data_IF_468721685035
#
_entry.id   IF_468721685035
#
_cell.length_a   1.000
_cell.length_b   1.000
_cell.length_c   1.000
_cell.angle_alpha   90.00
_cell.angle_beta   90.00
_cell.angle_gamma   90.00
#
_symmetry.space_group_name_H-M   'P 1'
#
loop_
_entity.id
_entity.type
_entity.pdbx_description
1 polymer ?
#
# COMPACT_ATOMS: atom_id res chain seq x y z
N UNK A 1 -2.00 -10.09 14.71
CA UNK A 1 -2.07 -8.75 14.43
C UNK A 1 -3.81 -9.08 13.75
N UNK A 2 -3.39 -9.41 12.43
CA UNK A 2 -4.44 -10.10 11.45
C UNK A 2 -5.97 -10.52 11.94
N UNK A 3 -5.09 -11.92 13.34
CA UNK A 3 -6.05 -12.67 14.41
C UNK A 3 -7.11 -11.53 15.00
N UNK A 4 -7.03 -10.48 15.84
CA UNK A 4 -7.61 -9.51 16.53
C UNK A 4 -8.77 -8.39 15.69
N UNK A 5 -7.69 -7.91 14.41
CA UNK A 5 -8.57 -7.39 13.45
C UNK A 5 -9.96 -8.67 12.89
N UNK A 6 -9.92 -9.42 12.70
CA UNK A 6 -10.51 -10.46 12.44
C UNK A 6 -11.94 -10.67 13.61
N UNK A 7 -10.93 -10.39 15.17
CA UNK A 7 -12.28 -10.60 15.73
C UNK A 7 -13.11 -9.22 15.75
N UNK A 8 -12.58 -8.30 15.72
CA UNK A 8 -13.22 -6.71 15.80
C UNK A 8 -14.27 -6.34 14.62
N UNK A 9 -13.83 -7.17 13.81
CA UNK A 9 -14.78 -6.77 12.68
C UNK A 9 -15.90 -8.17 12.05
N UNK A 10 -15.53 -9.45 13.36
CA UNK A 10 -16.17 -10.52 12.67
C UNK A 10 -16.27 -10.79 11.35
N UNK A 11 -15.02 -11.03 10.93
CA UNK A 11 -14.82 -11.44 8.99
C UNK A 11 -14.70 -12.83 9.06
N UNK A 12 -15.11 -12.56 7.78
CA UNK A 12 -15.00 -14.44 7.16
C UNK A 12 -13.58 -14.16 6.53
N UNK A 13 -12.81 -15.61 7.02
CA UNK A 13 -10.83 -15.23 6.53
C UNK A 13 -10.64 -16.56 6.26
N UNK A 14 -10.04 -16.47 5.11
CA UNK A 14 -9.09 -17.60 4.67
C UNK A 14 -7.91 -17.56 4.90
N UNK A 15 -7.35 -18.40 6.30
CA UNK A 15 -6.14 -18.72 6.52
C UNK A 15 -5.21 -19.33 5.92
N UNK A 16 -4.19 -19.11 5.62
CA UNK A 16 -3.24 -19.53 4.47
C UNK A 16 -1.52 -19.66 5.45
N UNK A 17 -1.04 -20.80 5.50
CA UNK A 17 0.51 -20.88 6.06
C UNK A 17 1.03 -21.89 5.51
N UNK A 18 2.32 -21.82 5.54
CA UNK A 18 3.66 -23.30 5.24
C UNK A 18 3.13 -23.84 6.74
N UNK A 19 3.16 -25.03 5.90
CA UNK A 19 4.17 -26.27 7.11
C UNK A 19 5.05 -26.56 7.30
N UNK A 20 5.74 -26.75 8.04
CA UNK A 20 6.78 -27.61 8.05
C UNK A 20 7.07 -28.76 9.01
N UNK A 21 6.93 -29.49 8.36
CA UNK A 21 7.22 -31.07 9.08
C UNK A 21 8.33 -31.62 8.54
N UNK A 22 8.75 -32.27 9.48
CA UNK A 22 10.36 -33.23 9.08
C UNK A 22 9.88 -33.88 7.88
N UNK A 23 9.20 -34.17 7.40
CA UNK A 23 9.27 -35.10 6.36
C UNK A 23 8.93 -34.01 4.51
N UNK A 24 8.24 -33.47 4.62
CA UNK A 24 7.25 -32.88 3.39
C UNK A 24 6.97 -31.28 3.76
N UNK A 25 7.34 -30.17 3.10
CA UNK A 25 7.10 -28.71 3.48
C UNK A 25 5.27 -29.13 2.57
N UNK A 26 4.67 -28.51 3.41
CA UNK A 26 3.12 -28.68 3.46
C UNK A 26 2.59 -26.81 3.03
N UNK A 27 1.29 -26.96 2.61
CA UNK A 27 0.38 -25.28 2.53
C UNK A 27 -0.78 -26.18 3.88
N UNK A 28 -1.32 -25.30 4.42
CA UNK A 28 -2.42 -25.57 5.40
C UNK A 28 -3.56 -24.03 5.15
N UNK A 29 -4.73 -24.78 4.51
CA UNK A 29 -5.38 -23.44 4.20
C UNK A 29 -6.60 -23.53 5.77
N UNK A 30 -7.33 -22.86 6.01
CA UNK A 30 -8.38 -22.80 6.92
C UNK A 30 -9.11 -21.58 6.88
N UNK A 31 -10.27 -22.27 6.92
CA UNK A 31 -11.74 -21.10 6.66
C UNK A 31 -12.49 -21.04 8.27
N UNK A 32 -12.19 -19.51 8.79
CA UNK A 32 -12.43 -19.18 10.08
C UNK A 32 -13.85 -18.01 9.77
N UNK A 33 -14.72 -18.38 10.84
CA UNK A 33 -15.85 -17.49 10.62
C UNK A 33 -15.49 -17.29 12.17
N UNK A 34 -15.81 -15.82 12.41
CA UNK A 34 -15.33 -14.60 13.65
C UNK A 34 -16.80 -14.56 13.82
N UNK A 35 -17.70 -14.46 14.94
CA UNK A 35 -18.59 -13.91 15.65
C UNK A 35 -18.33 -13.53 16.56
N UNK A 36 -19.29 -12.64 17.06
CA UNK A 36 -19.04 -12.13 18.62
C UNK A 36 -17.86 -12.23 18.87
N UNK A 37 -16.46 -11.75 18.07
CA UNK A 37 -15.21 -11.65 18.09
C UNK A 37 -14.70 -13.38 18.68
N UNK A 38 -15.21 -14.14 18.43
CA UNK A 38 -15.00 -16.15 18.80
C UNK A 38 -14.11 -16.65 17.52
N UNK A 39 -13.48 -17.23 17.18
CA UNK A 39 -13.14 -17.41 15.94
C UNK A 39 -13.46 -19.09 15.99
N UNK A 40 -14.84 -19.27 14.95
CA UNK A 40 -14.90 -20.92 14.57
C UNK A 40 -14.31 -21.18 13.50
N UNK A 41 -13.66 -22.64 13.28
CA UNK A 41 -13.17 -23.60 12.14
C UNK A 41 -14.43 -24.01 11.59
N UNK A 42 -14.20 -23.51 10.16
CA UNK A 42 -15.50 -24.10 9.50
C UNK A 42 -14.83 -25.15 8.74
N UNK A 43 -13.95 -24.58 8.23
CA UNK A 43 -13.38 -26.00 7.03
C UNK A 43 -11.63 -25.60 7.12
N UNK A 44 -11.14 -27.50 6.96
CA UNK A 44 -9.34 -27.20 6.87
C UNK A 44 -8.97 -28.04 5.48
N UNK A 45 -8.22 -27.49 4.89
CA UNK A 45 -7.40 -28.13 3.72
C UNK A 45 -5.91 -28.15 3.66
N UNK A 46 -5.43 -29.24 3.37
CA UNK A 46 -3.72 -29.69 3.49
C UNK A 46 -3.45 -30.00 2.07
N UNK A 47 -2.51 -29.73 1.31
CA UNK A 47 -1.98 -29.81 0.39
C UNK A 47 -0.25 -29.66 0.49
N UNK A 48 0.69 -30.54 -0.04
CA UNK A 48 1.82 -30.03 -0.44
C UNK A 48 2.49 -28.92 -1.05
N UNK A 49 3.43 -27.90 -1.07
CA UNK A 49 3.41 -26.84 -0.88
C UNK A 49 3.92 -27.24 -3.03
N UNK A 50 4.31 -28.09 -3.29
CA UNK A 50 4.51 -28.40 -4.94
C UNK A 50 2.57 -28.33 -5.69
N UNK A 51 1.86 -28.69 -5.13
CA UNK A 51 0.62 -28.21 -5.84
C UNK A 51 -0.05 -27.00 -5.49
N UNK A 52 0.92 -25.78 -5.10
CA UNK A 52 0.79 -24.06 -5.59
C UNK A 52 1.78 -24.28 -6.57
N UNK A 53 2.66 -24.53 -6.63
CA UNK A 53 3.86 -24.72 -7.65
C UNK A 53 4.95 -23.73 -6.81
N UNK A 54 5.29 -24.58 -5.79
CA UNK A 54 6.13 -24.04 -5.04
C UNK A 54 7.05 -25.03 -5.05
N UNK A 55 8.50 -24.93 -5.01
CA UNK A 55 9.47 -26.08 -5.03
C UNK A 55 9.01 -26.60 -3.97
N UNK A 56 10.15 -28.15 -3.78
CA UNK A 56 9.86 -29.15 -2.30
C UNK A 56 10.75 -28.56 -1.60
N UNK A 57 11.57 -27.88 -2.78
CA UNK A 57 13.39 -27.73 -2.05
C UNK A 57 13.54 -26.55 -1.46
N UNK A 58 13.59 -26.74 -0.20
CA UNK A 58 14.25 -25.90 0.93
C UNK A 58 13.56 -24.60 1.37
N UNK A 59 11.92 -24.41 0.84
CA UNK A 59 11.37 -23.06 1.25
C UNK A 59 11.94 -21.37 1.11
N UNK A 60 13.19 -21.67 0.43
CA UNK A 60 14.33 -20.15 -0.06
C UNK A 60 14.59 -20.33 -1.94
N UNK A 61 14.49 -21.84 -2.26
CA UNK A 61 14.60 -21.03 -3.56
C UNK A 61 13.24 -20.74 -4.47
N UNK A 62 12.77 -19.77 -5.01
CA UNK A 62 12.21 -19.98 -6.12
C UNK A 62 13.22 -20.07 -7.43
N UNK A 63 12.20 -20.91 -8.07
CA UNK A 63 12.97 -21.41 -9.37
C UNK A 63 13.43 -20.43 -10.21
N UNK A 64 13.90 -19.29 -10.91
CA UNK A 64 14.42 -18.19 -11.62
C UNK A 64 13.40 -18.33 -12.98
N UNK A 65 12.54 -17.44 -12.80
CA UNK A 65 11.28 -17.32 -13.85
C UNK A 65 10.11 -17.50 -13.40
N UNK A 66 8.88 -16.85 -14.44
CA UNK A 66 7.77 -17.53 -13.81
C UNK A 66 7.34 -19.02 -13.71
N UNK A 67 7.58 -19.65 -12.98
CA UNK A 67 7.10 -21.36 -12.94
C UNK A 67 5.97 -21.22 -12.79
N UNK A 68 4.89 -21.69 -13.82
CA UNK A 68 3.74 -22.07 -13.23
C UNK A 68 3.19 -22.09 -12.24
N UNK A 69 2.63 -21.18 -11.56
CA UNK A 69 2.01 -21.16 -10.25
C UNK A 69 0.44 -22.06 -10.53
N UNK A 70 0.47 -22.76 -9.65
CA UNK A 70 -1.14 -24.12 -10.16
C UNK A 70 -1.44 -23.72 -8.99
N UNK A 71 -2.78 -24.24 -8.81
CA UNK A 71 -4.12 -23.94 -7.42
C UNK A 71 -4.41 -25.36 -7.70
N UNK A 72 -4.42 -25.62 -6.47
CA UNK A 72 -4.75 -26.89 -6.00
C UNK A 72 -6.37 -27.57 -6.75
N UNK A 73 -6.67 -28.59 -7.06
CA UNK A 73 -7.68 -29.13 -8.21
C UNK A 73 -9.13 -28.85 -6.85
N UNK A 74 -10.56 -28.57 -7.02
CA UNK A 74 -11.32 -28.63 -6.14
C UNK A 74 -11.44 -28.00 -4.77
N UNK A 75 -10.02 -26.65 -4.40
CA UNK A 75 -9.88 -26.05 -3.35
C UNK A 75 -10.29 -25.15 -3.53
N UNK A 76 -11.36 -24.26 -4.64
CA UNK A 76 -11.14 -23.20 -4.96
C UNK A 76 -12.72 -23.36 -4.59
N UNK A 77 -13.53 -24.46 -5.04
CA UNK A 77 -15.01 -24.80 -5.25
C UNK A 77 -15.68 -25.07 -3.71
N UNK A 78 -14.51 -25.81 -3.10
CA UNK A 78 -15.08 -26.14 -1.61
C UNK A 78 -14.98 -24.60 -0.86
N UNK A 79 -13.43 -23.83 -1.19
CA UNK A 79 -14.12 -22.46 0.00
C UNK A 79 -15.46 -21.56 -0.46
N UNK A 80 -15.23 -21.79 -1.98
CA UNK A 80 -16.78 -21.19 -2.42
C UNK A 80 -18.19 -21.74 -2.05
N UNK A 81 -18.42 -22.63 -1.42
CA UNK A 81 -19.59 -23.71 -1.65
C UNK A 81 -19.45 -23.16 0.18
N UNK A 82 -18.46 -23.23 1.14
CA UNK A 82 -18.44 -22.80 2.41
C UNK A 82 -18.58 -21.53 2.79
N UNK A 83 -17.93 -20.66 1.41
CA UNK A 83 -17.96 -18.87 2.30
C UNK A 83 -19.33 -18.68 1.60
N UNK A 84 -20.27 -19.23 0.78
CA UNK A 84 -21.55 -18.88 0.29
C UNK A 84 -23.03 -19.52 1.41
N UNK A 85 -22.48 -20.39 2.52
CA UNK A 85 -23.48 -21.06 3.45
C UNK A 85 -23.12 -20.08 4.41
N UNK A 86 -21.76 -19.26 4.50
CA UNK A 86 -21.53 -18.66 5.89
C UNK A 86 -21.90 -16.82 5.69
N UNK A 87 -22.14 -16.64 5.00
CA UNK A 87 -22.17 -14.92 4.60
C UNK A 87 -22.61 -14.64 3.08
N UNK A 88 -23.66 -13.55 2.93
CA UNK A 88 -23.62 -12.84 1.52
C UNK A 88 -22.48 -12.45 0.76
N UNK A 89 -22.93 -12.78 -0.92
CA UNK A 89 -21.68 -12.32 -1.57
C UNK A 89 -20.98 -11.29 -1.35
N UNK A 90 -21.43 -9.98 -0.92
CA UNK A 90 -21.32 -8.92 -0.97
C UNK A 90 -20.04 -8.62 0.30
N UNK A 91 -20.23 -10.13 0.87
CA UNK A 91 -19.30 -9.50 1.98
C UNK A 91 -17.90 -10.57 1.59
N UNK A 92 -16.94 -9.76 1.78
CA UNK A 92 -15.87 -9.94 1.37
C UNK A 92 -15.09 -11.28 1.89
N UNK A 93 -14.10 -12.25 1.23
CA UNK A 93 -13.44 -13.24 1.61
C UNK A 93 -11.85 -12.51 1.96
N UNK A 94 -11.58 -12.67 3.59
CA UNK A 94 -10.13 -11.99 3.80
C UNK A 94 -9.39 -13.14 3.93
N UNK A 95 -8.32 -12.79 2.73
CA UNK A 95 -7.00 -13.66 2.91
C UNK A 95 -6.08 -12.94 4.02
N UNK A 96 -5.41 -13.84 5.24
CA UNK A 96 -4.39 -14.03 5.93
C UNK A 96 -3.21 -14.82 5.77
N UNK A 97 -2.05 -14.56 5.25
CA UNK A 97 -0.89 -15.06 4.82
C UNK A 97 -0.32 -15.47 6.16
N UNK A 98 -0.52 -16.36 6.61
CA UNK A 98 -0.14 -16.26 8.28
C UNK A 98 1.37 -17.17 8.35
N UNK A 99 2.22 -16.72 9.47
CA UNK A 99 3.52 -17.52 10.06
C UNK A 99 3.35 -18.83 10.30
N UNK A 100 4.27 -19.93 9.48
CA UNK A 100 5.63 -19.09 8.63
C UNK A 100 5.02 -19.29 7.39
N UNK A 101 5.37 -17.52 6.60
CA UNK A 101 4.71 -17.50 5.54
C UNK A 101 5.24 -17.53 4.24
N UNK A 102 6.80 -18.03 4.31
CA UNK A 102 7.27 -18.56 2.99
C UNK A 102 7.24 -17.77 1.63
N UNK A 103 6.70 -18.20 0.74
CA UNK A 103 6.11 -17.77 -0.93
C UNK A 103 4.47 -17.43 -0.84
N UNK A 104 3.87 -17.62 -0.04
CA UNK A 104 2.56 -17.86 -0.07
C UNK A 104 2.39 -16.29 -0.52
N UNK A 105 2.44 -15.16 0.03
CA UNK A 105 2.34 -13.98 -0.25
C UNK A 105 2.79 -13.35 -1.60
N UNK A 106 3.74 -14.23 -2.16
CA UNK A 106 3.58 -14.04 -3.58
C UNK A 106 2.39 -15.32 -4.81
N UNK A 107 1.52 -15.78 -4.01
CA UNK A 107 0.79 -16.46 -4.97
C UNK A 107 -0.29 -15.47 -5.20
N UNK A 108 -0.74 -15.49 -6.15
CA UNK A 108 -1.94 -14.87 -7.32
C UNK A 108 -3.20 -15.71 -6.66
N UNK A 109 -3.45 -15.32 -5.15
CA UNK A 109 -4.61 -16.29 -4.11
C UNK A 109 -6.25 -15.40 -5.29
N UNK A 110 -6.34 -14.07 -5.28
CA UNK A 110 -6.80 -13.77 -6.05
C UNK A 110 -7.85 -13.41 -7.39
N UNK A 111 -6.47 -14.23 -8.37
CA UNK A 111 -6.77 -15.00 -9.80
C UNK A 111 -7.52 -16.21 -9.32
N UNK A 112 -7.13 -16.77 -8.55
CA UNK A 112 -7.14 -18.07 -8.83
C UNK A 112 -8.98 -18.31 -7.89
N UNK A 113 -9.06 -17.63 -6.61
CA UNK A 113 -10.46 -17.65 -5.95
C UNK A 113 -11.46 -16.62 -6.50
N UNK A 114 -11.45 -15.49 -7.05
CA UNK A 114 -11.94 -14.42 -7.61
C UNK A 114 -13.58 -15.53 -8.47
N UNK A 115 -12.64 -15.55 -9.80
CA UNK A 115 -13.75 -16.09 -10.56
C UNK A 115 -14.52 -17.21 -10.00
N UNK A 116 -14.45 -18.01 -9.42
CA UNK A 116 -15.05 -19.09 -8.23
C UNK A 116 -15.82 -18.72 -7.54
N UNK A 117 -15.22 -17.82 -6.77
CA UNK A 117 -15.91 -17.65 -5.72
C UNK A 117 -16.99 -16.37 -5.49
N UNK A 118 -16.90 -15.29 -6.32
CA UNK A 118 -17.54 -14.45 -7.20
C UNK A 118 -17.90 -13.17 -5.91
N UNK A 119 -17.16 -13.29 -4.96
CA UNK A 119 -17.36 -12.29 -3.97
C UNK A 119 -15.43 -11.40 -3.72
N UNK A 120 -15.13 -10.27 -3.86
CA UNK A 120 -14.43 -9.80 -3.51
C UNK A 120 -13.24 -10.87 -2.49
N UNK A 121 -12.12 -10.40 -2.90
CA UNK A 121 -10.88 -10.91 -2.04
C UNK A 121 -9.96 -10.50 -1.97
N UNK A 122 -10.09 -10.02 -0.01
CA UNK A 122 -9.15 -9.23 -0.13
C UNK A 122 -8.00 -9.45 1.29
N UNK A 123 -6.48 -8.93 1.36
CA UNK A 123 -5.75 -9.43 2.32
C UNK A 123 -5.83 -8.89 3.51
N UNK A 124 -5.54 -9.08 4.71
CA UNK A 124 -5.49 -8.78 6.18
C UNK A 124 -4.18 -8.15 6.30
N UNK A 125 -4.14 -6.99 6.60
CA UNK A 125 -2.38 -6.25 7.20
C UNK A 125 -1.96 -6.90 8.54
N UNK A 126 -1.20 -6.30 8.52
CA UNK A 126 -0.06 -7.28 9.51
C UNK A 126 -0.31 -5.92 10.70
N UNK A 127 -0.95 -5.57 10.51
CA UNK A 127 -1.30 -4.06 11.19
C UNK A 127 -2.50 -3.87 12.02
N UNK A 128 -2.53 -3.06 13.38
CA UNK A 128 -3.82 -2.91 13.87
C UNK A 128 -4.36 -1.55 13.50
N UNK A 129 -3.27 -0.50 13.22
CA UNK A 129 -3.70 0.98 13.10
C UNK A 129 -4.54 1.13 12.09
N UNK A 130 -5.92 1.98 12.21
CA UNK A 130 -6.14 2.22 11.27
C UNK A 130 -5.70 3.86 10.45
N UNK A 131 -4.81 3.65 8.95
CA UNK A 131 -4.77 4.34 8.69
C UNK A 131 -5.54 5.77 8.76
N UNK A 132 -4.95 7.04 9.23
CA UNK A 132 -5.47 7.91 9.80
C UNK A 132 -6.96 8.44 8.50
N UNK A 133 -7.61 9.14 9.39
CA UNK A 133 -8.82 9.72 8.62
C UNK A 133 -8.37 10.30 7.02
N UNK A 134 -9.38 10.15 5.90
CA UNK A 134 -9.42 10.11 4.56
C UNK A 134 -9.07 11.67 4.68
N UNK A 135 -7.69 12.18 3.86
CA UNK A 135 -7.83 13.49 3.68
C UNK A 135 -8.57 14.56 3.32
N UNK A 136 -9.16 15.32 3.13
CA UNK A 136 -10.15 16.26 2.80
C UNK A 136 -8.97 16.91 2.10
N UNK A 137 -9.73 17.34 1.12
CA UNK A 137 -9.00 18.11 -0.01
C UNK A 137 -8.83 16.84 -1.42
N UNK A 138 -7.83 17.64 -1.92
CA UNK A 138 -7.34 17.06 -3.11
C UNK A 138 -6.35 16.02 -2.30
N UNK A 139 -6.43 14.94 -3.31
CA UNK A 139 -5.66 13.25 -3.22
C UNK A 139 -4.69 13.23 -4.40
N UNK A 140 -3.77 13.46 -4.24
CA UNK A 140 -2.32 13.70 -5.01
C UNK A 140 -1.61 11.97 -4.55
N UNK A 141 -1.31 11.53 -6.17
CA UNK A 141 -1.16 10.49 -7.08
C UNK A 141 0.09 10.17 -7.81
N UNK A 142 1.06 10.19 -7.18
CA UNK A 142 2.92 9.46 -7.59
C UNK A 142 2.51 8.47 -8.18
N UNK A 143 2.87 8.30 -9.96
CA UNK A 143 2.87 7.02 -11.08
C UNK A 143 4.18 7.18 -11.53
N UNK A 144 4.57 6.22 -10.95
CA UNK A 144 6.28 6.14 -11.56
C UNK A 144 6.19 4.69 -12.53
N UNK A 145 6.56 5.03 -13.70
CA UNK A 145 6.83 3.75 -14.61
C UNK A 145 8.55 3.51 -15.36
N UNK A 146 9.24 2.85 -15.18
CA UNK A 146 10.54 2.78 -16.01
C UNK A 146 10.27 1.30 -16.42
N UNK A 147 11.01 1.19 -17.88
CA UNK A 147 11.32 0.22 -18.14
C UNK A 147 13.16 0.25 -18.82
N UNK A 148 13.66 -0.58 -17.45
CA UNK A 148 15.40 -1.11 -18.19
C UNK A 148 15.35 -1.59 -18.97
N UNK A 149 16.13 -1.02 -20.35
CA UNK A 149 16.73 -1.84 -21.17
C UNK A 149 17.28 -2.90 -21.04
N UNK A 150 17.46 -3.44 -19.83
CA UNK A 150 18.27 -4.74 -19.11
C UNK A 150 16.86 -5.56 -19.32
N UNK A 151 15.86 -5.38 -19.21
CA UNK A 151 14.46 -5.80 -19.17
C UNK A 151 13.53 -6.27 -20.43
N UNK A 152 12.50 -6.84 -20.04
CA UNK A 152 11.73 -7.15 -21.58
C UNK A 152 10.73 -5.60 -21.85
N UNK A 153 11.10 -5.10 -22.54
CA UNK A 153 10.25 -3.53 -23.09
C UNK A 153 8.30 -3.96 -22.96
N UNK A 154 7.97 -2.97 -22.74
CA UNK A 154 6.25 -2.95 -22.21
C UNK A 154 5.95 -1.86 -22.85
N UNK A 155 4.50 -1.45 -23.08
CA UNK A 155 4.20 0.38 -23.20
C UNK A 155 3.93 0.82 -22.15
N UNK A 156 4.88 1.40 -21.49
CA UNK A 156 4.43 1.83 -20.47
C UNK A 156 3.90 3.24 -20.34
N UNK A 157 4.36 3.57 -21.28
CA UNK A 157 3.37 5.25 -21.43
C UNK A 157 1.71 5.28 -21.61
N UNK A 158 0.96 3.94 -22.50
CA UNK A 158 0.09 3.80 -22.61
C UNK A 158 -0.42 2.93 -21.15
N UNK A 159 0.21 2.32 -20.73
CA UNK A 159 -0.12 1.81 -19.40
C UNK A 159 0.05 2.84 -18.36
N UNK A 160 0.99 3.77 -17.85
CA UNK A 160 0.52 5.25 -17.14
C UNK A 160 -0.38 5.97 -17.49
N UNK A 161 -0.41 6.36 -18.87
CA UNK A 161 -1.86 6.58 -19.17
C UNK A 161 -3.47 6.02 -18.31
N UNK A 162 -2.84 4.66 -18.66
CA UNK A 162 -4.70 3.73 -18.17
C UNK A 162 -4.61 3.88 -16.48
N UNK A 163 -3.35 4.25 -16.05
CA UNK A 163 -3.43 3.80 -14.29
C UNK A 163 -3.60 5.44 -14.16
N UNK A 164 -3.20 6.34 -14.45
CA UNK A 164 -3.85 7.87 -14.59
C UNK A 164 -5.62 7.67 -14.39
N UNK A 165 -5.97 7.52 -16.05
CA UNK A 165 -7.35 7.60 -16.16
C UNK A 165 -7.81 6.64 -14.94
N UNK A 166 -7.06 5.55 -14.35
CA UNK A 166 -7.97 4.77 -13.66
C UNK A 166 -8.00 5.48 -11.70
N UNK A 167 -6.90 6.06 -11.43
CA UNK A 167 -7.01 7.36 -10.34
C UNK A 167 -7.68 8.09 -10.62
N UNK A 168 -8.22 8.90 -11.21
CA UNK A 168 -9.04 10.35 -11.82
C UNK A 168 -10.33 9.35 -12.08
N UNK A 169 -10.75 8.82 -12.17
CA UNK A 169 -11.84 7.50 -12.62
C UNK A 169 -12.70 7.62 -11.17
N UNK A 170 -11.76 7.04 -10.34
CA UNK A 170 -11.93 6.75 -8.80
C UNK A 170 -12.98 8.06 -8.00
N UNK A 171 -11.76 9.57 -8.21
CA UNK A 171 -12.60 10.91 -7.60
C UNK A 171 -12.20 11.74 -8.39
N UNK A 172 -13.07 11.74 -9.37
CA UNK A 172 -12.96 12.94 -10.94
C UNK A 172 -12.86 14.17 -10.18
N UNK A 173 -13.13 14.44 -8.78
CA UNK A 173 -13.09 15.69 -8.65
C UNK A 173 -12.10 15.96 -7.70
N UNK A 174 -11.08 15.09 -6.89
CA UNK A 174 -10.13 15.14 -5.85
C UNK A 174 -8.31 15.10 -6.46
N UNK A 175 -8.85 13.87 -7.06
CA UNK A 175 -7.06 13.27 -7.90
C UNK A 175 -6.61 14.11 -8.63
N UNK A 176 -5.57 14.52 -8.00
CA UNK A 176 -4.13 14.70 -9.10
C UNK A 176 -3.31 14.16 -9.22
N UNK A 177 -2.57 14.08 -10.18
CA UNK A 177 -1.89 12.92 -10.70
C UNK A 177 -0.32 13.36 -11.05
N UNK A 178 0.41 12.79 -10.50
CA UNK A 178 2.06 12.95 -10.95
C UNK A 178 2.73 12.21 -11.66
N UNK A 179 3.14 12.21 -12.82
CA UNK A 179 3.49 11.12 -13.51
C UNK A 179 5.13 11.14 -13.12
N UNK A 180 6.01 10.37 -13.29
CA UNK A 180 7.04 10.40 -13.61
C UNK A 180 7.64 8.94 -14.74
N UNK A 181 8.77 9.37 -15.31
CA UNK A 181 9.20 8.21 -16.39
C UNK A 181 10.43 8.35 -16.82
N UNK A 182 11.29 7.63 -17.53
CA UNK A 182 12.02 7.42 -18.05
C UNK A 182 12.08 8.44 -19.01
N UNK A 183 13.29 9.21 -19.17
CA UNK A 183 13.79 10.68 -19.92
C UNK A 183 13.13 10.13 -21.61
N UNK A 184 13.22 9.29 -21.91
CA UNK A 184 12.98 8.82 -23.54
C UNK A 184 11.55 8.39 -23.81
N UNK A 185 10.79 8.43 -22.32
CA UNK A 185 9.47 8.21 -22.23
C UNK A 185 8.73 9.48 -22.07
N UNK A 186 8.75 10.24 -21.68
CA UNK A 186 8.57 11.83 -21.40
C UNK A 186 7.82 12.72 -22.51
N UNK A 187 8.54 12.86 -23.84
CA UNK A 187 7.93 13.28 -25.19
C UNK A 187 6.28 12.69 -25.26
N UNK A 188 6.60 11.27 -25.61
CA UNK A 188 5.18 10.63 -25.65
C UNK A 188 4.22 10.87 -24.39
N UNK A 189 4.67 10.94 -22.93
CA UNK A 189 3.82 10.79 -22.27
C UNK A 189 3.26 12.06 -21.94
N UNK A 190 3.80 13.31 -22.09
CA UNK A 190 3.42 14.96 -22.08
C UNK A 190 2.30 14.63 -23.28
N UNK A 191 2.85 14.11 -24.59
CA UNK A 191 1.77 14.05 -26.30
C UNK A 191 0.47 13.43 -25.93
N UNK A 192 0.70 12.26 -24.86
CA UNK A 192 -0.91 11.90 -24.53
C UNK A 192 -1.83 12.25 -23.71
N UNK A 193 -1.19 13.17 -22.23
CA UNK A 193 -1.49 13.18 -20.98
C UNK A 193 -1.70 14.79 -21.12
N UNK A 194 -0.79 15.88 -21.63
CA UNK A 194 -1.12 17.44 -21.97
C UNK A 194 -2.77 17.68 -22.25
N UNK A 195 -3.16 17.14 -22.33
CA UNK A 195 -5.13 17.08 -22.30
C UNK A 195 -5.47 17.56 -20.85
N UNK A 196 -5.24 16.46 -20.14
CA UNK A 196 -5.42 16.28 -18.89
C UNK A 196 -5.10 17.53 -17.97
N UNK A 197 -5.74 18.71 -17.24
CA UNK A 197 -5.00 19.46 -16.47
C UNK A 197 -4.70 18.99 -15.43
N UNK A 198 -5.03 17.75 -14.17
CA UNK A 198 -4.79 17.49 -13.24
C UNK A 198 -3.90 16.13 -13.28
N UNK A 199 -2.75 16.22 -14.69
CA UNK A 199 -1.95 15.37 -14.83
C UNK A 199 -0.69 15.90 -15.01
N UNK A 200 0.43 16.22 -13.76
CA UNK A 200 1.27 16.87 -14.22
C UNK A 200 2.28 15.32 -14.58
N UNK A 201 2.78 15.45 -15.65
CA UNK A 201 4.04 14.93 -16.32
C UNK A 201 5.55 15.62 -16.33
N UNK A 202 6.58 15.28 -14.97
CA UNK A 202 7.86 15.44 -14.66
C UNK A 202 8.78 15.46 -15.60
N UNK A 203 9.85 15.92 -16.07
CA UNK A 203 10.93 15.80 -16.81
C UNK A 203 11.98 15.72 -16.03
N UNK A 204 12.76 14.45 -16.50
CA UNK A 204 14.09 14.31 -15.72
C UNK A 204 14.90 15.14 -16.07
N UNK A 205 14.96 15.91 -17.56
CA UNK A 205 15.98 17.00 -17.64
C UNK A 205 16.13 18.29 -17.08
N UNK A 206 14.51 18.41 -16.63
CA UNK A 206 14.97 20.27 -16.00
C UNK A 206 15.18 19.94 -14.14
N UNK A 207 15.46 18.94 -13.79
CA UNK A 207 16.67 18.64 -12.80
C UNK A 207 17.98 18.78 -12.90
N UNK A 208 18.56 20.46 -12.78
CA UNK A 208 19.81 20.84 -13.17
C UNK A 208 20.66 20.28 -11.53
N UNK A 209 19.80 19.25 -10.93
CA UNK A 209 20.93 18.78 -9.46
C UNK A 209 22.06 17.66 -10.27
N UNK A 210 23.21 17.65 -10.27
CA UNK A 210 24.29 17.21 -10.24
C UNK A 210 24.21 15.34 -9.63
N UNK A 211 24.21 14.19 -10.38
CA UNK A 211 24.09 12.98 -10.36
C UNK A 211 24.98 12.45 -9.19
N UNK A 212 26.13 13.72 -9.41
CA UNK A 212 27.79 12.97 -8.97
C UNK A 212 28.01 12.76 -7.69
N UNK A 213 26.57 13.03 -6.87
CA UNK A 213 27.00 12.72 -5.38
C UNK A 213 26.75 10.76 -5.45
N UNK A 214 27.68 9.87 -5.67
CA UNK A 214 27.83 8.58 -6.01
C UNK A 214 27.85 7.91 -4.01
N UNK A 215 27.76 8.96 -3.34
CA UNK A 215 28.47 8.50 -1.58
C UNK A 215 27.00 8.51 -0.75
N UNK A 216 26.05 9.30 -1.67
CA UNK A 216 24.89 9.72 -0.42
C UNK A 216 24.22 8.53 -1.00
N UNK A 217 24.05 6.95 -0.85
CA UNK A 217 23.62 5.68 -0.94
C UNK A 217 21.96 5.96 -1.13
N UNK A 218 21.51 5.47 -2.27
CA UNK A 218 19.89 5.71 -2.34
C UNK A 218 19.54 5.56 -3.74
N UNK A 219 18.36 5.25 -4.30
CA UNK A 219 18.10 5.52 -6.11
C UNK A 219 17.44 6.81 -6.37
N UNK A 220 18.34 7.34 -7.58
CA UNK A 220 18.49 8.16 -8.54
C UNK A 220 17.04 8.64 -8.41
N UNK A 221 16.37 7.87 -9.39
CA UNK A 221 15.09 7.53 -9.16
C UNK A 221 13.67 8.18 -7.58
N UNK A 222 14.36 7.83 -6.88
CA UNK A 222 13.44 7.93 -5.87
C UNK A 222 13.77 9.31 -5.08
N UNK A 223 15.24 10.20 -5.41
CA UNK A 223 15.74 11.46 -5.07
C UNK A 223 15.39 12.40 -6.06
N UNK A 224 15.17 11.85 -7.46
CA UNK A 224 14.58 12.90 -8.67
C UNK A 224 13.48 12.86 -8.47
N UNK A 225 12.20 12.15 -7.51
CA UNK A 225 10.59 12.13 -7.19
C UNK A 225 10.49 13.13 -6.09
N UNK A 226 11.53 13.12 -5.13
CA UNK A 226 11.34 13.48 -3.86
C UNK A 226 11.34 15.37 -4.31
N UNK A 227 12.75 15.54 -5.16
CA UNK A 227 12.88 16.83 -5.53
C UNK A 227 11.85 17.62 -6.41
N UNK A 228 11.50 16.66 -7.61
CA UNK A 228 10.49 17.34 -8.55
C UNK A 228 8.55 17.55 -7.29
N UNK A 229 8.43 17.01 -6.79
CA UNK A 229 7.37 17.04 -5.73
C UNK A 229 7.75 18.31 -4.79
N UNK A 230 8.82 18.79 -4.47
CA UNK A 230 9.05 20.75 -3.71
C UNK A 230 8.74 20.14 -2.69
N UNK A 231 8.60 19.04 -1.67
CA UNK A 231 7.89 18.51 -0.74
C UNK A 231 6.84 18.68 -0.39
N UNK A 232 5.54 18.57 -1.59
CA UNK A 232 4.54 18.25 -1.37
C UNK A 232 4.34 16.91 -1.59
N UNK A 233 3.31 16.69 -0.47
CA UNK A 233 2.97 15.44 0.14
C UNK A 233 2.04 14.75 -0.57
N UNK A 234 2.69 13.20 -0.65
CA UNK A 234 1.80 12.32 -1.48
C UNK A 234 0.55 11.74 -0.83
N UNK A 235 -0.15 11.52 -1.32
CA UNK A 235 -1.12 10.59 -0.89
C UNK A 235 -1.15 8.76 -1.03
N UNK A 236 -0.86 8.82 -2.67
CA UNK A 236 -0.97 7.16 -2.92
C UNK A 236 0.67 6.95 -3.54
N UNK A 237 1.13 6.06 -3.95
CA UNK A 237 2.68 6.24 -4.94
C UNK A 237 2.13 5.12 -5.51
N UNK A 238 2.29 4.86 -6.54
CA UNK A 238 2.01 3.81 -7.34
C UNK A 238 3.18 3.22 -8.60
N UNK A 239 3.92 2.44 -8.17
CA UNK A 239 4.84 1.53 -9.46
C UNK A 239 4.63 0.73 -10.47
N UNK A 240 4.73 1.20 -11.65
CA UNK A 240 4.44 0.18 -13.02
C UNK A 240 5.92 -0.05 -13.10
N UNK A 241 7.09 -1.60 -13.36
CA UNK A 241 7.97 -1.55 -13.38
C UNK A 241 8.03 -2.74 -13.00
N UNK A 242 8.90 -3.86 -13.99
CA UNK A 242 9.24 -5.17 -13.72
C UNK A 242 9.71 -5.70 -12.11
N UNK A 243 9.19 -6.57 -11.56
CA UNK A 243 9.39 -6.88 -10.38
C UNK A 243 10.78 -7.87 -10.68
N UNK A 244 11.35 -8.08 -9.35
CA UNK A 244 12.72 -8.83 -9.23
C UNK A 244 12.82 -9.62 -8.19
N UNK A 245 12.93 -11.19 -7.86
CA UNK A 245 12.77 -12.20 -7.07
C UNK A 245 14.20 -13.00 -6.72
N UNK A 246 15.08 -13.29 -6.26
CA UNK A 246 16.35 -13.58 -5.69
C UNK A 246 15.97 -13.90 -4.15
N UNK A 247 15.85 -15.49 -4.26
CA UNK A 247 15.90 -16.20 -2.80
C UNK A 247 14.63 -15.32 -2.18
N UNK A 248 14.62 -14.77 -1.20
CA UNK A 248 14.17 -14.09 0.11
C UNK A 248 13.98 -12.76 -0.14
N UNK A 249 15.26 -12.08 -1.21
CA UNK A 249 14.71 -10.90 -1.52
C UNK A 249 14.25 -10.65 -2.77
N UNK A 250 13.34 -9.66 -2.75
CA UNK A 250 12.22 -8.65 -3.64
C UNK A 250 12.99 -7.23 -4.06
N UNK A 251 12.64 -6.84 -5.17
CA UNK A 251 12.75 -5.61 -5.35
C UNK A 251 12.02 -5.54 -6.90
N UNK A 252 11.77 -3.63 -6.97
CA UNK A 252 11.34 -3.16 -8.13
C UNK A 252 12.74 -2.52 -9.38
N UNK A 253 12.76 -3.21 -10.46
CA UNK A 253 13.83 -3.08 -11.39
C UNK A 253 13.24 -1.74 -11.98
N UNK A 254 14.20 -0.61 -12.16
CA UNK A 254 14.29 0.32 -12.99
C UNK A 254 15.51 0.89 -13.59
N UNK A 255 15.77 1.59 -14.54
CA UNK A 255 16.56 2.40 -15.42
C UNK A 255 17.39 2.93 -14.62
N UNK A 256 18.64 2.82 -14.60
CA UNK A 256 20.20 3.05 -14.10
C UNK A 256 20.16 4.56 -13.14
N UNK A 257 19.15 5.49 -14.12
CA UNK A 257 18.77 6.83 -13.55
C UNK A 257 17.26 7.27 -14.57
N UNK A 258 16.86 8.14 -13.77
CA UNK A 258 15.80 8.88 -14.38
C UNK A 258 16.29 9.57 -15.92
N UNK A 259 17.11 9.66 -16.61
CA UNK A 259 17.76 10.46 -17.04
C UNK A 259 18.90 9.20 -18.11
N UNK A 260 18.98 8.31 -17.38
CA UNK A 260 19.96 7.51 -18.59
C UNK A 260 19.50 5.60 -18.33
N UNK A 261 19.41 5.16 -19.34
CA UNK A 261 18.83 3.96 -19.60
C UNK A 261 19.71 3.37 -20.58
N UNK A 262 20.93 3.32 -20.76
CA UNK A 262 21.63 2.60 -21.61
C UNK A 262 22.38 0.97 -21.07
N UNK A 263 22.51 1.02 -19.80
CA UNK A 263 22.83 -0.36 -19.33
C UNK A 263 22.09 -1.55 -19.90
N UNK A 264 22.36 -2.69 -20.77
CA UNK A 264 21.63 -3.80 -21.00
C UNK A 264 22.10 -4.92 -20.12
N UNK A 265 23.44 -5.05 -19.11
CA UNK A 265 23.63 -6.32 -18.35
C UNK A 265 22.81 -5.95 -17.02
N UNK A 266 22.69 -5.11 -16.51
CA UNK A 266 21.84 -5.06 -15.15
C UNK A 266 20.84 -3.86 -15.59
N UNK A 267 19.98 -4.28 -14.12
CA UNK A 267 18.71 -3.00 -14.20
C UNK A 267 19.07 -2.70 -12.42
N UNK A 268 18.86 -1.17 -12.24
CA UNK A 268 18.80 -1.09 -11.00
C UNK A 268 17.69 -1.39 -9.64
N UNK A 269 18.01 -2.34 -9.19
CA UNK A 269 17.17 -2.60 -7.80
C UNK A 269 16.86 -1.68 -6.68
N UNK A 270 15.69 -1.38 -6.28
CA UNK A 270 14.82 -0.97 -5.30
C UNK A 270 14.22 -1.55 -4.47
N UNK A 271 14.67 -2.07 -3.19
CA UNK A 271 13.93 -2.65 -2.46
C UNK A 271 13.12 -2.40 -1.37
N UNK A 272 11.98 -3.59 -0.64
CA UNK A 272 10.13 -2.85 -0.13
C UNK A 272 11.02 -1.89 1.00
N UNK A 273 12.20 -2.05 1.60
CA UNK A 273 12.91 -1.22 2.93
C UNK A 273 13.02 0.34 2.27
N UNK A 274 13.38 0.47 0.85
CA UNK A 274 13.66 1.94 0.83
C UNK A 274 12.78 2.17 0.03
N UNK A 275 11.43 1.53 -0.31
CA UNK A 275 10.58 2.27 -0.90
C UNK A 275 9.35 2.68 0.51
N UNK A 276 9.72 1.78 1.72
CA UNK A 276 8.76 2.18 2.46
C UNK A 276 9.18 3.70 2.96
N UNK A 277 10.31 3.60 3.45
CA UNK A 277 11.24 4.74 3.56
C UNK A 277 11.15 6.03 2.97
N UNK A 278 11.00 5.78 1.27
CA UNK A 278 10.57 7.04 0.11
C UNK A 278 9.32 7.43 0.88
N UNK A 279 7.89 6.53 0.63
CA UNK A 279 6.61 6.56 1.05
C UNK A 279 6.78 7.57 2.58
N UNK A 280 7.41 7.10 3.64
CA UNK A 280 7.44 7.66 5.08
C UNK A 280 7.50 8.90 5.00
N UNK A 281 8.66 9.23 3.71
CA UNK A 281 9.23 10.59 3.42
C UNK A 281 8.11 11.45 2.52
N UNK A 282 7.52 11.21 1.93
CA UNK A 282 6.57 11.80 1.08
C UNK A 282 5.00 11.95 1.90
N UNK A 283 4.85 11.51 2.92
CA UNK A 283 3.73 10.98 3.49
C UNK A 283 2.65 10.56 3.06
N UNK A 284 2.93 9.27 2.09
CA UNK A 284 2.34 8.44 1.21
C UNK A 284 1.68 7.89 2.45
N UNK A 285 0.16 7.53 2.39
CA UNK A 285 -0.49 6.69 3.19
C UNK A 285 -1.11 4.99 2.19
N UNK A 286 -1.31 5.16 1.35
CA UNK A 286 -1.22 4.52 0.16
C UNK A 286 0.05 3.73 -0.51
N UNK A 287 0.85 2.68 -0.97
CA UNK A 287 1.38 2.41 -2.02
C UNK A 287 1.10 1.40 -2.65
N UNK A 288 1.03 1.54 -4.67
CA UNK A 288 0.74 0.45 -5.38
C UNK A 288 1.47 0.36 -5.85
N UNK A 289 1.75 -1.48 -7.20
CA UNK A 289 2.36 -1.75 -7.70
C UNK A 289 1.53 -2.21 -8.66
N UNK A 290 2.10 -2.08 -10.25
CA UNK A 290 1.56 -2.54 -11.19
C UNK A 290 2.68 -3.10 -11.95
N UNK A 291 2.34 -4.98 -12.12
CA UNK A 291 2.97 -5.71 -12.97
C UNK A 291 2.34 -5.21 -14.80
N UNK A 292 3.45 -5.24 -15.51
CA UNK A 292 3.07 -5.51 -16.72
C UNK A 292 3.23 -7.02 -17.63
N UNK A 293 2.07 -6.69 -18.88
CA UNK A 293 1.85 -8.16 -19.57
C UNK A 293 2.88 -9.04 -19.19
N UNK A 294 4.31 -8.40 -19.96
CA UNK A 294 5.64 -9.08 -20.25
C UNK A 294 6.65 -8.67 -18.71
N UNK A 295 6.24 -8.83 -17.60
CA UNK A 295 6.92 -8.87 -16.11
C UNK A 295 8.31 -9.76 -16.28
N UNK A 296 9.46 -9.18 -15.85
CA UNK A 296 10.43 -10.24 -14.96
C UNK A 296 10.08 -11.40 -14.06
N UNK A 297 9.24 -10.45 -13.46
CA UNK A 297 8.99 -11.19 -12.18
C UNK A 297 7.81 -11.04 -11.39
N UNK A 298 6.37 -11.43 -11.67
CA UNK A 298 5.42 -11.16 -11.00
C UNK A 298 5.38 -11.29 -9.84
N UNK A 299 5.78 -12.39 -9.43
CA UNK A 299 6.30 -12.89 -7.73
C UNK A 299 7.26 -11.64 -7.22
N UNK A 300 8.04 -11.24 -7.72
CA UNK A 300 8.77 -10.31 -7.32
C UNK A 300 8.23 -9.22 -6.48
N UNK A 301 7.59 -8.72 -7.65
CA UNK A 301 6.59 -7.26 -7.16
C UNK A 301 5.37 -8.20 -6.35
N UNK A 302 4.37 -9.09 -6.05
CA UNK A 302 4.19 -9.27 -5.10
C UNK A 302 4.75 -9.60 -3.84
N UNK A 303 5.64 -10.23 -4.09
CA UNK A 303 6.93 -10.24 -2.60
C UNK A 303 6.49 -8.77 -2.23
N UNK A 304 7.20 -7.55 -2.70
CA UNK A 304 7.31 -5.95 -2.68
C UNK A 304 6.26 -6.23 -1.79
N UNK A 305 4.85 -5.72 -2.56
CA UNK A 305 3.96 -5.48 -1.99
C UNK A 305 3.67 -6.19 -0.87
N UNK A 306 3.49 -7.36 -0.33
CA UNK A 306 3.39 -8.02 1.16
C UNK A 306 4.46 -7.43 1.64
N UNK A 307 6.14 -7.62 2.07
CA UNK A 307 6.85 -7.12 2.60
C UNK A 307 6.54 -5.80 3.21
N UNK A 308 6.05 -4.67 2.32
CA UNK A 308 5.46 -3.22 2.62
C UNK A 308 4.16 -3.20 3.50
N UNK A 309 3.14 -4.28 2.96
CA UNK A 309 2.62 -4.48 3.91
C UNK A 309 2.02 -5.37 5.02
N UNK A 310 3.17 -5.52 5.30
CA UNK A 310 3.69 -5.85 6.36
C UNK A 310 5.19 -5.06 7.44
N UNK A 311 5.71 -4.14 6.57
CA UNK A 311 6.36 -3.42 7.22
C UNK A 311 5.52 -1.67 7.68
N UNK A 312 4.50 -1.35 7.07
CA UNK A 312 3.79 -0.11 7.33
C UNK A 312 2.51 0.12 7.32
N UNK A 313 1.63 0.46 8.48
CA UNK A 313 -0.09 0.89 7.83
C UNK A 313 -0.54 1.30 6.42
N UNK A 314 -1.13 0.98 6.35
CA UNK A 314 -1.99 1.90 5.11
C UNK A 314 -1.97 0.89 4.16
N UNK A 315 -2.83 0.87 3.15
CA UNK A 315 -3.63 0.50 1.96
C UNK A 315 -2.18 -0.19 0.94
N UNK A 316 -2.14 -1.52 0.31
CA UNK A 316 -1.09 -1.84 -0.46
C UNK A 316 -1.84 -2.62 -1.49
N UNK A 317 -1.67 -2.08 -3.25
CA UNK A 317 -2.57 -2.53 -4.12
C UNK A 317 -1.58 -3.19 -4.99
N UNK A 318 -1.88 -4.35 -5.70
CA UNK A 318 -0.90 -5.26 -6.39
C UNK A 318 -2.23 -5.66 -7.65
N UNK A 319 -1.56 -5.04 -8.91
CA UNK A 319 -2.18 -5.13 -10.00
C UNK A 319 -1.31 -5.97 -11.41
N UNK A 320 -2.40 -6.58 -11.93
CA UNK A 320 -1.39 -7.05 -13.32
C UNK A 320 -2.36 -6.45 -14.28
N UNK A 321 -1.62 -6.31 -15.63
CA UNK A 321 -1.79 -5.59 -16.91
C UNK A 321 -2.24 -6.79 -17.94
N UNK A 322 -1.63 -7.97 -17.27
CA UNK A 322 -1.66 -9.01 -18.03
C UNK A 322 -3.28 -9.74 -17.88
N UNK A 323 -4.21 -9.29 -16.90
CA UNK A 323 -5.55 -9.63 -16.44
C UNK A 323 -6.68 -8.85 -16.92
N UNK A 324 -5.89 -7.23 -16.16
CA UNK A 324 -6.70 -6.38 -16.33
C UNK A 324 -6.21 -5.14 -17.26
N UNK A 325 -6.07 -5.84 -18.84
CA UNK A 325 -5.00 -4.77 -19.60
C UNK A 325 -5.78 -3.20 -19.85
N UNK A 326 -6.84 -2.72 -19.17
CA UNK A 326 -7.77 -1.30 -19.32
C UNK A 326 -7.89 -1.05 -18.10
N UNK A 327 -7.30 -1.07 -17.45
CA UNK A 327 -7.12 -0.99 -15.89
C UNK A 327 -8.72 -0.49 -15.33
N UNK A 328 -9.73 -1.26 -16.16
CA UNK A 328 -11.07 -1.16 -15.33
C UNK A 328 -11.08 -1.64 -13.85
N UNK A 329 -10.13 -2.85 -13.53
CA UNK A 329 -10.57 -3.11 -11.54
C UNK A 329 -9.56 -2.20 -10.72
N UNK A 330 -8.30 -1.99 -11.68
CA UNK A 330 -7.43 -1.00 -11.24
C UNK A 330 -8.43 0.39 -10.25
N UNK A 331 -9.30 1.29 -11.17
CA UNK A 331 -10.11 1.94 -10.93
C UNK A 331 -11.61 1.71 -9.47
N UNK A 332 -11.51 0.37 -9.92
CA UNK A 332 -12.16 -0.10 -8.61
C UNK A 332 -11.37 -0.58 -7.12
N UNK A 333 -9.87 -0.73 -7.45
CA UNK A 333 -9.16 -1.11 -6.10
C UNK A 333 -8.79 0.84 -5.72
N UNK A 334 -8.43 1.71 -6.45
CA UNK A 334 -8.70 2.87 -5.95
C UNK A 334 -9.86 3.68 -5.11
N UNK A 335 -10.74 3.24 -5.71
CA UNK A 335 -12.83 3.71 -5.38
C UNK A 335 -12.32 3.01 -3.84
N UNK A 336 -12.01 1.87 -3.73
CA UNK A 336 -12.25 1.55 -2.65
C UNK A 336 -11.46 2.32 -1.25
N UNK A 337 -9.97 2.40 -1.98
CA UNK A 337 -9.06 3.02 -0.69
C UNK A 337 -9.36 4.51 -0.99
N UNK A 338 -9.82 4.87 -1.91
CA UNK A 338 -10.56 6.09 -1.29
C UNK A 338 -12.16 6.37 -0.82
N UNK A 339 -12.69 5.05 -0.78
CA UNK A 339 -13.85 4.82 -0.31
C UNK A 339 -14.78 5.68 -1.13
N UNK A 340 -14.78 5.71 -2.09
CA UNK A 340 -15.70 6.50 -3.47
C UNK A 340 -16.48 5.01 -3.82
N UNK A 341 -16.42 4.08 -3.32
CA UNK A 341 -16.61 3.12 -4.08
C UNK A 341 -17.13 1.47 -3.10
N UNK A 342 -17.33 0.72 -3.31
CA UNK A 342 -17.54 -0.95 -2.21
C UNK A 342 -16.16 -1.47 -3.09
N UNK A 343 -15.69 -2.73 -2.10
CA UNK A 343 -14.65 -3.89 -2.53
C UNK A 343 -15.77 -4.80 -4.17
N UNK A 344 -14.87 -4.63 -5.36
CA UNK A 344 -15.75 -5.77 -6.32
C UNK A 344 -14.70 -6.67 -6.22
N UNK A 345 -15.38 -8.10 -6.36
CA UNK A 345 -14.50 -9.06 -7.09
C UNK A 345 -13.41 -8.81 -8.31
N UNK A 346 -12.27 -8.90 -8.01
CA UNK A 346 -11.01 -8.67 -9.16
C UNK A 346 -10.46 -9.90 -8.49
N UNK A 347 -9.99 -10.23 -10.26
CA UNK A 347 -9.01 -11.22 -9.96
C UNK A 347 -7.74 -10.65 -10.66
N UNK A 348 -7.13 -9.15 -10.90
CA UNK A 348 -6.33 -8.76 -11.12
C UNK A 348 -5.49 -7.76 -10.37
N UNK A 349 -6.58 -7.81 -9.14
CA UNK A 349 -5.96 -6.96 -8.07
C UNK A 349 -5.63 -7.81 -6.59
N UNK A 350 -4.25 -7.50 -5.99
CA UNK A 350 -4.39 -7.40 -5.01
C UNK A 350 -4.10 -6.53 -3.73
N UNK A 351 -5.25 -6.96 -2.66
CA UNK A 351 -5.02 -5.76 -2.14
C UNK A 351 -5.39 -5.89 -0.59
N UNK A 352 -3.68 -5.77 0.18
CA UNK A 352 -3.91 -5.75 1.41
C UNK A 352 -4.76 -4.20 2.36
N UNK A 353 -5.74 -4.19 2.34
CA UNK A 353 -5.78 -2.93 3.71
C UNK A 353 -6.92 -3.27 4.75
N UNK A 354 -6.99 -2.36 5.77
CA UNK A 354 -7.30 -2.52 6.83
C UNK A 354 -9.25 -2.73 6.87
N UNK A 355 -9.74 -3.78 7.73
CA UNK A 355 -11.58 -3.77 7.34
C UNK A 355 -12.03 -2.63 7.37
N UNK A 356 -11.74 -1.49 8.11
CA UNK A 356 -12.68 -0.35 7.98
C UNK A 356 -12.67 0.22 7.25
N UNK A 357 -11.88 0.34 5.55
CA UNK A 357 -12.24 0.18 4.61
C UNK A 357 -13.72 -0.09 3.67
N UNK A 358 -14.01 -1.24 4.74
CA UNK A 358 -15.33 -2.22 3.59
C UNK A 358 -16.39 -2.10 4.74
N UNK A 359 -15.93 -1.87 5.71
CA UNK A 359 -17.19 -1.27 7.30
C UNK A 359 -18.05 -0.08 6.67
N UNK A 360 -19.32 -0.67 6.29
CA UNK A 360 -19.91 0.23 6.03
C UNK A 360 -20.30 1.40 7.29
N UNK A 361 -20.52 2.63 6.94
CA UNK A 361 -20.62 3.82 8.16
C UNK A 361 -21.05 3.28 9.48
N UNK A 362 -22.16 2.43 9.12
CA UNK A 362 -22.61 1.94 10.97
C UNK A 362 -21.86 1.09 11.80
N UNK A 363 -21.03 0.69 11.06
CA UNK A 363 -19.94 -0.52 11.59
C UNK A 363 -18.75 -0.12 12.10
N UNK A 364 -18.26 1.40 12.06
CA UNK A 364 -17.58 1.58 13.01
C UNK A 364 -17.74 1.65 14.44
N UNK A 365 -17.71 0.82 14.98
CA UNK A 365 -17.92 0.72 16.50
C UNK A 365 -16.41 0.83 17.32
N UNK A 366 -16.19 1.96 17.37
CA UNK A 366 -14.29 2.33 17.63
C UNK A 366 -13.87 1.50 18.91
N UNK A 367 -12.69 0.89 18.28
CA UNK A 367 -11.65 0.65 19.60
C UNK A 367 -11.17 1.82 20.13
N UNK A 368 -10.97 2.94 19.57
CA UNK A 368 -9.94 4.17 19.70
C UNK A 368 -9.45 4.72 20.83
N UNK A 369 -10.72 4.47 22.32
CA UNK A 369 -10.20 5.22 23.14
C UNK A 369 -9.49 4.10 23.80
N UNK A 370 -8.55 2.65 23.49
CA UNK A 370 -7.84 1.98 24.26
C UNK A 370 -6.14 2.00 23.85
N UNK A 371 -5.64 2.46 23.04
CA UNK A 371 -4.53 2.13 22.06
C UNK A 371 -3.84 3.69 22.15
N UNK A 372 -4.10 4.91 23.17
CA UNK A 372 -3.37 6.07 23.06
C UNK A 372 -2.24 5.75 23.96
N UNK A 373 -1.98 4.72 24.55
CA UNK A 373 -0.83 5.14 25.82
C UNK A 373 0.30 4.88 25.17
N UNK A 374 0.95 4.39 24.15
CA UNK A 374 2.46 3.48 24.15
C UNK A 374 3.11 3.88 22.79
N UNK A 375 2.91 4.56 22.05
CA UNK A 375 3.58 5.36 20.64
C UNK A 375 4.07 6.84 20.75
N UNK A 376 5.00 6.56 21.96
CA UNK A 376 6.01 7.95 21.52
C UNK A 376 7.64 7.03 22.45
N UNK A 377 8.55 7.43 20.95
CA UNK A 377 10.10 7.05 21.39
C UNK A 377 10.27 6.63 19.82
N UNK A 378 10.57 7.78 18.79
CA UNK A 378 11.72 7.48 18.07
C UNK A 378 12.31 8.79 17.34
N UNK A 379 13.00 9.00 17.02
CA UNK A 379 13.42 10.03 16.67
C UNK A 379 13.97 10.12 15.43
N UNK A 380 13.31 10.53 14.10
CA UNK A 380 14.88 11.17 13.19
C UNK A 380 13.56 12.23 12.50
N UNK A 381 14.71 13.44 11.53
CA UNK A 381 13.88 14.12 10.94
C UNK A 381 12.54 14.09 9.92
N UNK A 382 12.02 12.87 9.71
CA UNK A 382 11.32 12.85 8.72
C UNK A 382 9.68 12.95 9.53
N UNK A 383 9.43 13.17 10.32
CA UNK A 383 8.43 13.56 11.05
C UNK A 383 7.87 14.66 10.76
N UNK A 384 8.36 15.76 10.45
CA UNK A 384 7.58 17.18 9.96
C UNK A 384 6.14 16.79 8.73
N UNK A 385 6.16 15.85 7.59
CA UNK A 385 4.75 15.84 6.84
C UNK A 385 4.08 14.86 7.05
N UNK A 386 4.74 13.49 8.27
CA UNK A 386 3.78 12.77 9.02
C UNK A 386 2.79 13.24 9.79
N UNK A 387 3.94 13.98 10.77
CA UNK A 387 3.58 14.95 12.09
C UNK A 387 2.64 16.03 11.65
N UNK A 388 2.78 16.82 10.68
CA UNK A 388 2.02 17.66 10.60
C UNK A 388 0.42 17.18 10.13
N UNK A 389 0.71 16.01 9.32
CA UNK A 389 -0.64 15.45 9.22
C UNK A 389 -1.42 14.66 10.15
N UNK A 390 -0.45 14.03 11.36
CA UNK A 390 -1.05 13.53 12.63
C UNK A 390 -1.69 14.80 13.55
N UNK A 391 -1.05 15.93 13.53
CA UNK A 391 -1.33 16.98 14.16
C UNK A 391 -3.04 17.36 13.59
N UNK A 392 -2.84 18.20 12.11
CA UNK A 392 -4.25 18.45 11.79
C UNK A 392 -5.02 17.13 11.99
N UNK A 393 -4.86 15.66 12.19
CA UNK A 393 -6.11 14.73 12.17
C UNK A 393 -6.14 14.74 13.37
N UNK A 394 -5.58 15.33 14.78
CA UNK A 394 -5.85 15.28 16.29
C UNK A 394 -6.49 16.85 16.25
N UNK A 395 -6.23 17.92 15.58
CA UNK A 395 -7.15 19.02 15.35
C UNK A 395 -8.28 18.68 15.19
N UNK A 396 -8.52 18.00 14.29
CA UNK A 396 -10.15 17.89 13.96
C UNK A 396 -11.12 17.26 14.67
N UNK A 397 -10.08 15.96 15.75
CA UNK A 397 -10.75 15.28 16.27
C UNK A 397 -11.04 15.78 17.62
N UNK A 398 -10.34 16.90 17.90
CA UNK A 398 -10.63 17.71 18.76
C UNK A 398 -11.87 18.76 18.57
N UNK A 399 -11.90 19.39 17.51
CA UNK A 399 -13.58 19.71 16.79
C UNK A 399 -14.40 19.14 16.77
N UNK A 400 -14.65 17.82 16.73
CA UNK A 400 -15.68 16.72 16.47
C UNK A 400 -16.02 16.54 17.87
N UNK A 401 -15.09 16.43 18.93
CA UNK A 401 -15.13 16.40 19.88
C UNK A 401 -16.27 17.57 20.76
N UNK A 402 -15.63 18.76 20.41
CA UNK A 402 -15.92 20.23 20.46
C UNK A 402 -17.15 19.89 20.22
N UNK A 403 -17.89 19.68 18.90
CA UNK A 403 -19.01 19.88 18.52
C UNK A 403 -20.16 18.80 18.86
N UNK A 404 -19.52 17.96 19.03
CA UNK A 404 -20.37 16.61 20.41
C UNK A 404 -20.61 16.43 21.38
N UNK A 405 -19.54 17.80 22.37
CA UNK A 405 -19.54 18.55 23.58
C UNK A 405 -20.78 19.31 23.18
N UNK A 406 -20.63 20.03 22.59
CA UNK A 406 -21.50 21.32 22.66
C UNK A 406 -23.08 20.53 22.46
N UNK A 407 -23.49 19.77 21.40
CA UNK A 407 -25.24 18.98 20.94
C UNK A 407 -25.17 18.49 22.48
N UNK A 408 -24.58 18.05 23.11
CA UNK A 408 -24.84 17.22 24.18
C UNK A 408 -25.02 18.40 25.71
N UNK A 409 -24.21 19.39 25.89
CA UNK A 409 -24.71 19.63 26.41
C UNK A 409 -25.67 21.04 26.22
N UNK A 410 -26.54 21.14 25.18
CA UNK A 410 -28.16 21.21 25.32
C UNK A 410 -29.16 21.00 25.65
N UNK A 411 -28.36 19.16 25.49
CA UNK A 411 -29.28 18.25 26.21
C UNK A 411 -29.39 17.53 27.48
N UNK A 412 -27.92 17.64 27.77
CA UNK A 412 -27.43 16.82 29.20
C UNK A 412 -26.76 17.78 29.94
N UNK A 413 -26.42 17.62 31.52
CA UNK A 413 -25.58 17.81 32.14
C UNK A 413 -24.06 17.02 32.56
N UNK A 414 -23.78 16.00 31.40
CA UNK A 414 -22.76 14.91 31.16
C UNK A 414 -21.79 15.25 30.67
N UNK A 415 -21.31 16.66 30.12
CA UNK A 415 -20.22 17.61 29.33
C UNK A 415 -19.44 17.40 30.33
N UNK A 416 -18.79 16.98 31.31
CA UNK A 416 -17.83 17.38 31.91
C UNK A 416 -16.77 16.15 32.21
N UNK A 417 -16.61 15.06 31.29
CA UNK A 417 -15.64 14.13 31.28
C UNK A 417 -14.99 14.61 29.38
N UNK A 418 -15.98 14.86 28.85
CA UNK A 418 -15.42 14.77 27.56
C UNK A 418 -14.48 16.37 27.40
N UNK A 419 -15.51 17.09 27.91
CA UNK A 419 -14.75 18.53 28.05
C UNK A 419 -13.07 18.40 28.49
N UNK A 420 -12.57 17.44 29.39
CA UNK A 420 -11.19 17.29 29.97
C UNK A 420 -11.06 16.23 29.36
N UNK A 421 -11.14 15.63 28.46
CA UNK A 421 -10.42 15.15 27.29
C UNK A 421 -10.08 15.92 26.26
N UNK A 422 -10.97 16.86 25.91
CA UNK A 422 -10.89 17.30 24.89
C UNK A 422 -9.56 18.62 25.66
N UNK A 423 -9.77 19.17 26.45
CA UNK A 423 -8.90 20.13 27.17
C UNK A 423 -7.22 19.33 26.91
N UNK A 424 -7.38 18.19 27.40
CA UNK A 424 -6.02 17.41 27.47
C UNK A 424 -5.20 17.16 26.20
N UNK A 425 -6.22 16.96 25.10
CA UNK A 425 -5.67 17.03 23.91
C UNK A 425 -4.92 18.06 23.17
N UNK A 426 -5.83 19.60 23.37
CA UNK A 426 -5.79 20.37 23.45
C UNK A 426 -3.96 21.28 24.01
N UNK A 427 -4.16 20.80 25.14
CA UNK A 427 -2.66 20.90 25.48
C UNK A 427 -1.42 19.82 25.11
N UNK A 428 -1.48 18.83 24.43
CA UNK A 428 -0.70 18.01 23.85
C UNK A 428 -0.80 18.22 22.65
N UNK A 429 -1.67 18.69 21.92
CA UNK A 429 -1.07 19.50 20.76
C UNK A 429 0.20 20.42 20.51
N UNK A 430 -0.71 21.26 21.45
CA UNK A 430 0.26 22.89 21.80
C UNK A 430 1.85 22.79 22.26
N UNK A 431 2.04 21.10 22.60
CA UNK A 431 3.45 20.74 22.95
C UNK A 431 4.23 20.41 21.82
N UNK A 432 3.26 19.64 20.98
CA UNK A 432 3.86 18.91 20.10
C UNK A 432 4.41 20.35 18.45
N UNK A 433 3.11 21.40 18.64
CA UNK A 433 3.37 22.59 17.86
C UNK A 433 4.85 22.88 18.21
N UNK A 434 4.81 23.34 19.62
CA UNK A 434 6.16 23.99 20.09
C UNK A 434 7.23 23.66 19.79
N UNK A 435 7.23 22.01 20.05
CA UNK A 435 8.58 21.26 19.95
C UNK A 435 8.48 21.08 17.86
N UNK A 436 7.82 21.17 17.41
CA UNK A 436 7.95 21.58 15.99
C UNK A 436 8.54 22.92 15.45
N UNK A 437 8.25 23.45 15.77
CA UNK A 437 8.61 25.22 15.68
C UNK A 437 9.89 25.64 16.47
N UNK A 438 10.39 24.69 17.76
CA UNK A 438 11.53 24.97 18.21
C UNK A 438 12.99 24.25 17.28
N UNK A 439 12.35 23.31 16.61
CA UNK A 439 13.36 22.18 16.09
C UNK A 439 13.60 23.10 14.25
N UNK A 440 12.36 23.81 13.82
CA UNK A 440 12.25 24.97 12.66
C UNK A 440 13.13 25.49 12.52
N UNK A 441 13.49 26.50 14.14
CA UNK A 441 14.18 27.86 13.86
C UNK A 441 15.97 27.23 14.16
N UNK A 442 16.01 26.12 14.46
CA UNK A 442 17.59 25.39 14.74
C UNK A 442 18.15 25.37 13.23
N UNK A 443 17.12 24.76 12.26
CA UNK A 443 17.91 24.32 11.27
C UNK A 443 18.11 25.77 10.16
N UNK A 444 17.26 26.49 10.23
CA UNK A 444 17.67 28.29 9.75
C UNK A 444 18.85 29.05 9.84
N UNK A 445 19.25 28.65 11.12
CA UNK A 445 20.10 29.72 11.62
C UNK A 445 21.33 29.60 11.75
N UNK A 446 22.15 28.92 11.03
CA UNK A 446 23.55 28.50 11.03
C UNK A 446 23.78 28.43 9.48
N UNK A 447 23.71 29.57 8.65
CA UNK A 447 24.30 30.26 7.83
C UNK A 447 24.42 31.58 8.07
N UNK A 448 25.66 32.21 8.42
CA UNK A 448 26.36 33.42 8.35
C UNK A 448 26.83 33.57 9.12
N UNK A 449 28.07 33.06 9.20
CA UNK A 449 29.21 34.09 9.91
C UNK A 449 30.75 33.49 9.99
N UNK A 450 31.78 33.73 8.78
CA UNK A 450 32.54 33.12 8.06
C UNK A 450 33.18 34.09 6.49
N UNK A 451 33.26 35.71 7.32
CA UNK A 451 33.58 36.31 6.38
C UNK A 451 35.48 36.85 7.30
N UNK A 452 35.99 36.55 7.08
CA UNK A 452 37.40 37.50 7.73
C UNK A 452 38.75 36.77 8.23
N UNK A 453 39.58 36.34 6.92
CA UNK A 453 40.67 37.16 7.27
C UNK A 453 41.62 36.10 5.72
#
# INVERSE_FOLDING_TARGET
MAIQLSREFDLLVLRARMRVDAAEVGVGCELLKFTHHEPELVDSWEHAASAFGLAATDGVTHPRGDAPTVFPDGLAENIARRADDLAPADVPLWLHVARPVGYLGTLPWERWLTPIIRRPVLRLPDFLDHPGPKPEGDVVVALCGSVPVAKTAFPVVEQLARMARAALEADPQRVVVHLFTDVEQTPQAQRILDAERRIHVHDAREDESDDEDGESGGSPWLRWMLRSLGGEPVDIIHFLCHGFLHRTRAAIAVAESPRENFDRASARFVEARDLTRFATRLGAWGVGFSSPSANYSEAGLRRVADQIATARPGPVIFHDFGVDPDGLQLASGYRLILGTGRAEPSPAISLSCHPSFVASDGARRGPAASVESKVLRIADTTWRAAGLRYLEMIDREIEQIDLEVREEAEVSSASTARERSSKTMRDTLRKMEEILSKHGRREGGTRMEGGGA
#
